data_IF_617831599954
#
_entry.id   IF_617831599954
#
_cell.length_a   1.000
_cell.length_b   1.000
_cell.length_c   1.000
_cell.angle_alpha   90.00
_cell.angle_beta   90.00
_cell.angle_gamma   90.00
#
_symmetry.space_group_name_H-M   'P 1'
#
loop_
_entity.id
_entity.type
_entity.pdbx_description
1 polymer ?
#
# COMPACT_ATOMS: atom_id res chain seq x y z
N UNK A 1 -3.49 12.41 -0.10
CA UNK A 1 -2.45 11.31 -0.02
C UNK A 1 -1.82 11.63 -1.17
N UNK A 2 -0.08 11.45 -0.23
CA UNK A 2 1.08 11.64 -1.22
C UNK A 2 1.73 10.45 -0.81
N UNK A 3 2.49 9.43 -2.25
CA UNK A 3 2.35 8.23 -2.50
C UNK A 3 4.50 8.91 -2.95
N UNK A 4 5.10 8.41 -2.78
CA UNK A 4 6.91 7.96 -3.11
C UNK A 4 7.04 6.56 -3.52
N UNK A 5 7.49 6.85 -4.39
CA UNK A 5 7.95 5.48 -4.93
C UNK A 5 9.38 5.55 -5.03
N UNK A 6 10.60 4.70 -4.73
CA UNK A 6 11.92 4.42 -4.83
C UNK A 6 12.00 4.23 -6.16
N UNK A 7 11.52 3.38 -6.77
CA UNK A 7 11.01 3.58 -8.40
C UNK A 7 10.67 4.54 -8.82
N UNK A 8 11.58 5.76 -9.41
CA UNK A 8 10.84 6.73 -9.88
C UNK A 8 10.24 6.31 -11.69
N UNK A 9 10.34 5.32 -12.05
CA UNK A 9 9.99 4.82 -13.30
C UNK A 9 8.53 3.93 -13.20
N UNK A 10 8.02 3.95 -11.93
CA UNK A 10 6.74 3.59 -11.66
C UNK A 10 5.37 3.97 -12.30
N UNK A 11 4.99 3.66 -13.04
CA UNK A 11 3.68 4.20 -13.83
C UNK A 11 2.62 4.78 -12.38
N UNK A 12 1.94 5.88 -13.16
CA UNK A 12 1.02 6.28 -11.68
C UNK A 12 -0.03 5.27 -12.23
N UNK A 13 -0.50 4.89 -13.18
CA UNK A 13 -1.30 3.86 -13.24
C UNK A 13 -1.48 2.24 -11.98
N UNK A 14 -0.47 2.47 -12.03
CA UNK A 14 0.28 1.01 -11.30
C UNK A 14 -0.18 1.71 -9.65
N UNK A 15 0.46 2.46 -9.35
CA UNK A 15 0.12 3.52 -7.93
C UNK A 15 -1.62 3.75 -7.71
N UNK A 16 -2.15 3.86 -8.72
CA UNK A 16 -3.16 4.52 -9.13
C UNK A 16 -4.40 2.90 -8.56
N UNK A 17 -4.08 2.25 -9.15
CA UNK A 17 -4.89 0.58 -8.88
C UNK A 17 -4.17 -0.30 -7.53
N UNK A 18 -3.19 0.35 -6.70
CA UNK A 18 -2.98 0.02 -6.10
C UNK A 18 -3.84 0.65 -4.95
N UNK A 19 -3.84 2.11 -4.58
CA UNK A 19 -4.30 2.81 -3.99
C UNK A 19 -6.04 2.89 -3.82
N UNK A 20 -6.44 2.43 -5.12
CA UNK A 20 -7.97 1.80 -5.17
C UNK A 20 -8.76 0.74 -4.17
N UNK A 21 -7.34 -0.13 -3.75
CA UNK A 21 -7.89 -0.80 -2.57
C UNK A 21 -8.56 -0.57 -1.39
N UNK A 22 -7.95 0.85 -0.83
CA UNK A 22 -7.66 1.05 0.39
C UNK A 22 -8.97 2.56 -0.04
N UNK A 23 -9.20 3.70 -0.83
CA UNK A 23 -9.47 4.68 -0.90
C UNK A 23 -9.90 4.81 -2.04
N UNK A 24 -11.21 5.75 -2.35
CA UNK A 24 -11.77 6.43 -3.66
C UNK A 24 -10.95 7.49 -4.12
N UNK A 25 -10.37 7.40 -5.21
CA UNK A 25 -9.73 8.49 -5.68
C UNK A 25 -10.00 9.49 -6.49
N UNK A 26 -10.06 10.73 -5.85
CA UNK A 26 -10.58 11.84 -7.01
C UNK A 26 -10.15 12.36 -7.97
N UNK A 27 -9.55 11.21 -9.27
CA UNK A 27 -9.22 12.02 -9.84
C UNK A 27 -7.63 11.08 -10.67
N UNK A 28 -6.63 11.87 -11.27
CA UNK A 28 -5.43 11.32 -11.82
C UNK A 28 -4.26 11.64 -10.73
N UNK A 29 -3.69 11.21 -10.23
CA UNK A 29 -2.57 11.85 -9.35
C UNK A 29 -1.26 12.67 -10.06
N UNK A 30 -1.42 13.91 -9.52
CA UNK A 30 -0.47 14.82 -9.44
C UNK A 30 1.01 14.84 -9.40
N UNK A 31 1.94 15.28 -10.22
CA UNK A 31 3.45 14.51 -10.00
C UNK A 31 3.49 15.42 -9.03
N UNK A 32 4.57 15.67 -7.62
CA UNK A 32 5.15 16.55 -7.06
C UNK A 32 6.37 16.88 -7.45
N UNK A 33 6.83 17.95 -7.96
CA UNK A 33 7.83 18.69 -8.61
C UNK A 33 8.94 19.39 -7.20
N UNK A 34 9.72 19.66 -7.09
CA UNK A 34 10.61 20.32 -6.28
C UNK A 34 10.72 21.65 -7.17
N UNK A 35 11.54 22.64 -6.33
CA UNK A 35 11.63 23.98 -6.08
C UNK A 35 12.47 23.95 -7.94
N UNK A 36 13.50 23.51 -8.40
CA UNK A 36 13.76 23.46 -9.48
C UNK A 36 13.60 22.85 -10.61
N UNK A 37 11.49 22.54 -10.12
CA UNK A 37 11.14 21.43 -11.39
C UNK A 37 11.57 20.41 -11.36
N UNK A 38 12.10 19.56 -10.81
CA UNK A 38 13.21 18.39 -11.03
C UNK A 38 11.46 17.36 -9.58
N UNK A 39 11.80 15.93 -10.77
CA UNK A 39 10.51 14.96 -9.91
C UNK A 39 11.39 14.46 -9.21
N UNK A 40 9.93 13.92 -7.85
CA UNK A 40 10.30 13.48 -6.88
C UNK A 40 10.22 12.46 -6.17
N UNK A 41 10.26 11.71 -7.42
CA UNK A 41 9.29 10.27 -7.35
C UNK A 41 8.09 10.44 -6.57
N UNK A 42 7.30 11.39 -6.62
CA UNK A 42 6.33 11.48 -5.38
C UNK A 42 4.95 11.58 -6.08
N UNK A 43 4.07 11.15 -5.95
CA UNK A 43 2.55 11.66 -6.89
C UNK A 43 1.32 12.03 -5.70
N UNK A 44 0.99 13.04 -5.80
CA UNK A 44 -0.25 13.90 -4.97
C UNK A 44 -1.31 13.37 -5.39
N UNK A 45 -2.27 12.60 -4.63
CA UNK A 45 -3.97 12.04 -5.29
C UNK A 45 -4.93 12.85 -4.08
N UNK A 46 -5.75 13.48 -4.46
CA UNK A 46 -6.84 13.39 -3.91
C UNK A 46 -7.90 12.13 -3.41
N UNK A 47 -8.32 11.80 -2.24
CA UNK A 47 -8.55 10.62 -2.21
C UNK A 47 -9.86 10.63 -0.99
N UNK A 48 -10.74 9.63 -1.15
CA UNK A 48 -11.79 9.70 0.08
C UNK A 48 -11.76 8.04 0.46
N UNK A 49 -11.45 8.32 1.79
CA UNK A 49 -11.34 7.22 2.85
C UNK A 49 -12.62 6.01 2.83
N UNK A 50 -12.20 5.10 2.55
CA UNK A 50 -13.55 4.16 2.89
C UNK A 50 -13.92 3.75 4.36
N UNK A 51 -15.44 3.79 4.51
CA UNK A 51 -15.73 3.21 6.37
C UNK A 51 -15.29 2.33 6.32
N UNK A 52 -14.22 1.74 7.76
CA UNK A 52 -14.50 0.77 8.00
C UNK A 52 -14.63 0.59 10.05
N UNK A 53 -15.51 -0.13 10.46
CA UNK A 53 -15.56 0.12 11.86
C UNK A 53 -14.63 -0.89 12.50
N UNK A 54 -13.77 -1.43 11.91
CA UNK A 54 -12.73 -2.37 12.38
C UNK A 54 -11.83 -1.69 12.93
N UNK A 55 -11.29 -0.68 12.30
CA UNK A 55 -10.35 -0.06 12.39
C UNK A 55 -10.47 1.52 13.86
N UNK A 56 -9.78 1.66 14.34
CA UNK A 56 -9.53 2.99 15.01
C UNK A 56 -9.72 4.16 14.23
N UNK A 57 -10.77 5.21 14.76
CA UNK A 57 -11.50 6.19 13.54
C UNK A 57 -12.47 5.63 12.60
N UNK A 58 -12.80 4.80 12.04
CA UNK A 58 -13.69 4.46 11.50
C UNK A 58 -13.33 4.44 9.59
N UNK A 59 -12.09 4.27 9.77
CA UNK A 59 -12.34 4.54 8.08
C UNK A 59 -10.98 3.05 7.82
N UNK A 60 -11.03 2.98 6.53
CA UNK A 60 -9.93 1.74 5.93
C UNK A 60 -8.27 2.77 5.67
N UNK A 61 -7.71 2.56 6.46
CA UNK A 61 -6.43 3.40 6.09
C UNK A 61 -5.62 2.53 5.67
N UNK A 62 -5.00 2.72 4.17
CA UNK A 62 -3.78 2.39 3.50
C UNK A 62 -2.89 2.17 4.45
N UNK A 63 -1.86 1.34 4.18
CA UNK A 63 -0.17 0.92 5.04
C UNK A 63 0.56 2.20 4.53
N UNK A 64 1.34 2.31 5.63
CA UNK A 64 2.69 3.43 5.24
C UNK A 64 3.37 3.03 4.37
N UNK A 65 4.09 2.34 4.53
CA UNK A 65 4.88 1.31 3.61
C UNK A 65 4.32 0.38 3.06
N UNK A 66 4.77 0.06 1.54
CA UNK A 66 3.99 -0.60 0.92
C UNK A 66 4.92 -1.27 -0.13
N UNK A 67 4.36 -3.00 -0.61
CA UNK A 67 5.46 -3.36 -1.73
C UNK A 67 4.27 -3.00 -2.83
N UNK A 68 4.73 -2.88 -4.48
CA UNK A 68 3.64 -3.53 -5.38
C UNK A 68 4.62 -3.84 -5.98
N UNK A 69 4.68 -5.61 -6.75
CA UNK A 69 5.46 -6.41 -7.46
C UNK A 69 7.26 -6.06 -7.02
N UNK A 70 8.52 -5.97 -7.49
CA UNK A 70 9.38 -5.69 -6.83
C UNK A 70 9.75 -3.93 -6.36
N UNK A 71 8.79 -3.20 -6.38
CA UNK A 71 9.04 -2.05 -6.41
C UNK A 71 8.35 -0.88 -4.52
N UNK A 72 9.16 -0.87 -3.90
CA UNK A 72 8.58 -0.28 -2.26
C UNK A 72 8.35 1.05 -2.79
N UNK A 73 7.57 1.58 -1.84
CA UNK A 73 6.96 2.56 -1.95
C UNK A 73 6.44 3.05 -0.34
N UNK A 74 6.46 4.18 0.01
CA UNK A 74 5.80 4.74 1.15
C UNK A 74 4.75 5.83 1.13
N UNK A 75 3.76 6.07 1.79
CA UNK A 75 2.08 6.83 1.73
C UNK A 75 2.30 7.95 2.97
N UNK A 76 2.50 9.00 3.13
CA UNK A 76 1.71 10.02 4.21
C UNK A 76 0.85 10.42 3.80
N UNK A 77 0.08 10.91 4.64
CA UNK A 77 -1.30 11.90 4.58
C UNK A 77 -1.82 11.89 6.54
N UNK A 78 -2.18 13.29 6.60
CA UNK A 78 -2.19 13.50 8.13
C UNK A 78 -3.82 12.68 8.14
N UNK A 79 -3.39 12.48 9.66
CA UNK A 79 -4.03 11.54 10.48
C UNK A 79 -3.74 10.06 10.23
N UNK A 80 -3.14 10.08 9.79
CA UNK A 80 -2.16 8.43 9.21
C UNK A 80 -1.40 8.50 10.57
N UNK A 81 -2.42 6.54 11.20
CA UNK A 81 -1.92 6.13 12.41
C UNK A 81 -0.41 5.56 12.23
N UNK A 82 0.21 5.42 13.40
CA UNK A 82 1.30 4.94 13.72
C UNK A 82 1.83 3.46 13.64
N UNK A 83 1.31 2.65 12.26
CA UNK A 83 1.12 1.62 12.32
C UNK A 83 2.81 0.70 12.36
N UNK A 84 3.46 -0.52 12.60
CA UNK A 84 4.44 -1.14 12.77
C UNK A 84 4.47 -1.35 10.95
N UNK A 85 5.50 -0.76 10.38
CA UNK A 85 6.10 -1.12 9.41
C UNK A 85 6.29 -2.20 8.69
N UNK A 86 6.65 -3.91 9.56
CA UNK A 86 6.71 -4.81 9.25
C UNK A 86 5.12 -5.02 8.65
N UNK A 87 4.04 -5.17 9.56
CA UNK A 87 3.27 -6.31 10.03
C UNK A 87 1.69 -5.42 9.54
N UNK A 88 1.76 -3.65 9.79
CA UNK A 88 0.60 -3.13 9.64
C UNK A 88 0.29 -2.73 10.58
N UNK A 89 0.34 -4.14 11.57
CA UNK A 89 -0.54 -3.39 13.02
C UNK A 89 -0.53 -2.01 14.36
N UNK A 90 -1.02 -1.68 14.49
CA UNK A 90 -0.83 -0.40 15.80
C UNK A 90 -0.46 -1.38 17.03
N UNK A 91 0.43 -0.65 17.71
CA UNK A 91 1.00 -0.74 19.09
C UNK A 91 2.26 -1.35 19.30
N UNK A 92 3.20 -1.85 18.52
CA UNK A 92 4.34 -1.79 18.48
C UNK A 92 5.78 -1.15 17.05
N UNK A 93 6.68 -1.33 17.37
CA UNK A 93 7.66 -0.87 16.37
C UNK A 93 8.34 -2.28 15.81
N UNK A 94 8.73 -2.01 14.39
CA UNK A 94 9.49 -3.02 13.80
C UNK A 94 9.89 -3.97 14.03
N UNK A 95 11.39 -3.01 15.13
CA UNK A 95 11.97 -4.47 16.31
C UNK A 95 11.46 -5.30 17.40
N UNK A 96 10.08 -4.47 17.44
CA UNK A 96 9.40 -5.69 18.36
C UNK A 96 8.48 -6.11 17.59
N UNK A 97 8.18 -6.68 16.38
CA UNK A 97 7.03 -7.29 15.46
C UNK A 97 6.98 -8.09 15.70
N UNK A 98 6.80 -9.55 16.00
CA UNK A 98 7.00 -11.06 15.99
C UNK A 98 5.82 -11.42 15.28
N UNK A 99 5.04 -10.55 14.52
CA UNK A 99 3.77 -10.80 13.53
C UNK A 99 4.67 -11.78 12.55
N UNK A 100 4.08 -12.40 11.96
CA UNK A 100 4.51 -13.07 10.55
C UNK A 100 3.66 -12.85 9.71
N UNK A 101 3.56 -12.43 7.71
CA UNK A 101 3.28 -11.84 6.68
C UNK A 101 3.43 -13.00 6.11
N UNK A 102 2.21 -13.57 5.51
CA UNK A 102 1.95 -14.45 4.14
C UNK A 102 2.57 -13.68 3.35
N UNK A 103 3.38 -13.51 2.33
CA UNK A 103 3.59 -13.26 1.46
C UNK A 103 2.60 -13.37 0.22
N UNK A 104 2.10 -14.63 0.19
CA UNK A 104 1.15 -15.27 -0.63
C UNK A 104 -0.14 -14.98 -0.70
N UNK A 105 -1.12 -14.58 0.39
CA UNK A 105 -2.29 -14.48 1.26
C UNK A 105 -2.23 -12.73 1.61
N UNK A 106 -0.77 -12.37 1.80
CA UNK A 106 -0.97 -11.40 2.95
C UNK A 106 -1.46 -10.84 4.29
N UNK A 107 -2.24 -12.27 4.65
CA UNK A 107 -2.68 -12.45 6.19
C UNK A 107 -1.50 -12.76 6.82
N UNK A 108 -1.86 -12.49 8.22
CA UNK A 108 -1.03 -12.70 9.11
C UNK A 108 -0.82 -13.55 10.01
N UNK A 109 0.19 -14.00 10.56
CA UNK A 109 -0.33 -15.85 11.45
C UNK A 109 0.55 -16.85 10.45
N UNK A 110 1.01 -16.66 9.52
CA UNK A 110 1.94 -17.88 9.17
C UNK A 110 2.93 -17.35 7.84
N UNK A 111 3.65 -18.34 7.46
CA UNK A 111 4.56 -17.94 6.56
C UNK A 111 3.74 -19.01 4.86
N UNK A 112 4.49 -18.14 3.62
CA UNK A 112 3.95 -18.49 2.67
C UNK A 112 4.25 -20.18 2.57
N UNK A 113 5.06 -20.68 2.86
CA UNK A 113 5.26 -21.99 2.87
C UNK A 113 4.17 -22.62 3.46
N UNK A 114 3.33 -22.65 4.09
CA UNK A 114 2.21 -23.42 5.17
C UNK A 114 1.01 -22.61 4.42
N UNK A 115 1.14 -21.80 3.55
CA UNK A 115 -0.43 -20.98 3.29
C UNK A 115 -0.88 -22.06 2.56
N UNK A 116 -2.57 -22.08 3.24
CA UNK A 116 -3.51 -22.69 2.13
C UNK A 116 -4.63 -21.73 1.58
N UNK A 117 -4.32 -20.39 1.90
CA UNK A 117 -5.55 -19.50 0.89
C UNK A 117 -4.35 -19.50 -0.60
N UNK A 118 -5.72 -18.61 -1.16
CA UNK A 118 -5.08 -18.72 -2.75
C UNK A 118 -4.55 -17.46 -2.72
N UNK A 119 -3.87 -17.20 -4.03
CA UNK A 119 -2.85 -16.13 -3.96
C UNK A 119 -2.77 -15.22 -4.24
N UNK A 120 -2.69 -13.72 -3.65
CA UNK A 120 -3.38 -12.49 -3.64
C UNK A 120 -2.25 -11.61 -4.48
N UNK A 121 -2.96 -10.77 -5.39
CA UNK A 121 -2.30 -10.47 -5.92
C UNK A 121 -1.37 -8.61 -5.17
N UNK A 122 -0.64 -8.44 -5.14
CA UNK A 122 -0.14 -7.16 -4.50
C UNK A 122 -0.53 -5.66 -5.37
N UNK A 123 -0.51 -5.72 -6.28
CA UNK A 123 -1.18 -4.77 -7.18
C UNK A 123 -2.48 -4.30 -6.55
N UNK A 124 -3.22 -5.40 -7.16
CA UNK A 124 -4.89 -5.25 -7.19
C UNK A 124 -5.46 -5.73 -6.23
N UNK A 125 -4.80 -6.56 -5.72
CA UNK A 125 -5.74 -7.17 -4.47
C UNK A 125 -6.45 -8.56 -4.62
N UNK A 126 -6.97 -8.70 -5.94
CA UNK A 126 -7.63 -9.82 -6.22
C UNK A 126 -6.85 -11.46 -6.49
N UNK A 127 -7.84 -12.04 -6.13
CA UNK A 127 -6.94 -14.05 -5.61
C UNK A 127 -6.53 -14.14 -6.94
N UNK A 128 -5.54 -15.25 -7.19
CA UNK A 128 -6.24 -16.18 -8.33
C UNK A 128 -4.12 -15.57 -9.34
N UNK A 129 -3.77 -14.88 -9.21
CA UNK A 129 -2.74 -14.51 -10.10
C UNK A 129 -1.49 -13.29 -9.13
N UNK A 130 0.12 -13.61 -9.95
CA UNK A 130 0.87 -12.68 -9.19
C UNK A 130 1.11 -11.55 -9.70
N UNK A 131 1.47 -10.50 -9.44
CA UNK A 131 1.95 -9.02 -9.84
C UNK A 131 2.29 -9.28 -11.44
N UNK A 132 3.07 -9.85 -12.04
CA UNK A 132 3.09 -10.09 -12.94
C UNK A 132 1.82 -10.48 -14.33
N UNK A 133 1.41 -11.13 -13.65
CA UNK A 133 0.13 -12.14 -14.34
C UNK A 133 -1.10 -10.72 -14.47
N UNK A 134 -1.08 -9.41 -13.86
CA UNK A 134 -1.78 -8.54 -13.18
C UNK A 134 -3.07 -8.20 -14.59
N UNK A 135 -4.28 -8.41 -14.57
CA UNK A 135 -5.07 -8.16 -15.51
C UNK A 135 -5.46 -6.50 -15.39
N UNK A 136 -4.89 -5.36 -14.56
CA UNK A 136 -5.16 -4.42 -14.58
C UNK A 136 -3.66 -3.48 -14.47
#
# INVERSE_FOLDING_TARGET
ITVHMFNGNVPESIVSIFLKRFVDLQGEGKKVMDEENVWTAKWRYMARFRTCLMTPGGVLHPPATFTIGPNRGYLMYPGQPKTCRRCGQEGHLVVDCRTEICRRCGRTGHVAAVCHHALVCNLCGEEGHLYRNCPK
#
